data_IF_542071136400
#
_entry.id   IF_542071136400
#
_cell.length_a   1.000
_cell.length_b   1.000
_cell.length_c   1.000
_cell.angle_alpha   90.00
_cell.angle_beta   90.00
_cell.angle_gamma   90.00
#
_symmetry.space_group_name_H-M   'P 1'
#
loop_
_entity.id
_entity.type
_entity.pdbx_description
1 polymer ?
#
# COMPACT_ATOMS: atom_id res chain seq x y z
N UNK A 1 -66.30 6.37 23.08
CA UNK A 1 -65.95 7.10 21.26
C UNK A 1 -64.53 7.49 21.77
N UNK A 2 -63.34 6.96 21.16
CA UNK A 2 -62.02 7.00 21.89
C UNK A 2 -60.89 8.06 21.56
N UNK A 3 -60.53 8.15 22.33
CA UNK A 3 -58.99 9.01 23.03
C UNK A 3 -57.94 9.07 21.72
N UNK A 4 -57.43 10.03 20.89
CA UNK A 4 -56.27 9.76 20.24
C UNK A 4 -55.03 11.06 21.44
N UNK A 5 -54.42 10.44 21.70
CA UNK A 5 -52.84 11.68 21.74
C UNK A 5 -52.38 11.05 20.43
N UNK A 6 -51.29 12.39 20.44
CA UNK A 6 -50.16 12.38 19.47
C UNK A 6 -49.24 12.36 20.18
N UNK A 7 -48.08 11.83 20.77
CA UNK A 7 -47.04 12.00 20.93
C UNK A 7 -46.10 11.78 20.20
N UNK A 8 -45.45 13.16 19.84
CA UNK A 8 -44.32 13.26 18.55
C UNK A 8 -42.86 12.85 19.33
N UNK A 9 -42.36 11.87 18.81
CA UNK A 9 -41.07 11.16 19.56
C UNK A 9 -40.48 11.42 17.77
N UNK A 10 -39.95 12.27 17.62
CA UNK A 10 -39.01 12.22 16.74
C UNK A 10 -37.71 11.10 17.00
N UNK A 11 -37.63 10.06 16.04
CA UNK A 11 -36.36 9.54 16.40
C UNK A 11 -35.56 9.72 15.25
N UNK A 12 -33.95 10.40 16.11
CA UNK A 12 -32.89 10.67 15.44
C UNK A 12 -32.35 8.93 15.02
N UNK A 13 -32.66 8.73 13.80
CA UNK A 13 -31.63 7.51 13.36
C UNK A 13 -30.56 7.77 12.99
N UNK A 14 -29.71 7.17 13.83
CA UNK A 14 -28.42 7.33 13.69
C UNK A 14 -28.21 6.27 12.91
N UNK A 15 -27.94 6.94 11.10
CA UNK A 15 -27.47 6.04 10.14
C UNK A 15 -25.76 5.77 10.52
N UNK A 16 -26.07 4.16 10.85
CA UNK A 16 -24.49 3.65 10.82
C UNK A 16 -24.37 3.27 9.30
N UNK A 17 -23.81 3.80 8.90
CA UNK A 17 -23.48 3.54 7.25
C UNK A 17 -22.81 1.97 7.21
N UNK A 18 -23.33 1.61 6.71
CA UNK A 18 -22.89 0.11 5.99
C UNK A 18 -22.28 0.40 5.14
N UNK A 19 -21.30 0.22 4.61
CA UNK A 19 -20.09 0.28 3.95
C UNK A 19 -20.28 -0.51 2.76
N UNK A 20 -21.37 -1.34 3.13
CA UNK A 20 -21.65 -2.30 1.50
C UNK A 20 -22.39 -1.98 0.47
N UNK A 21 -23.18 -0.32 0.79
CA UNK A 21 -24.26 -0.19 -0.53
C UNK A 21 -23.76 0.78 -1.23
N UNK A 22 -22.39 1.34 -1.05
CA UNK A 22 -22.08 1.67 -2.45
C UNK A 22 -20.48 1.52 -3.02
N UNK A 23 -20.29 -0.16 -2.52
CA UNK A 23 -19.66 -0.46 -3.38
C UNK A 23 -19.80 -1.50 -4.79
N UNK A 24 -21.17 -1.88 -4.67
CA UNK A 24 -21.62 -2.60 -5.99
C UNK A 24 -21.29 -1.57 -7.06
N UNK A 25 -21.55 -0.90 -7.31
CA UNK A 25 -21.70 -0.14 -8.55
C UNK A 25 -20.20 0.36 -9.13
N UNK A 26 -19.36 0.81 -8.28
CA UNK A 26 -18.05 1.26 -8.22
C UNK A 26 -17.21 0.25 -8.82
N UNK A 27 -17.37 -1.41 -7.92
CA UNK A 27 -16.73 -2.78 -8.93
C UNK A 27 -17.36 -2.78 -10.29
N UNK A 28 -18.68 -1.99 -10.65
CA UNK A 28 -18.93 -2.41 -12.33
C UNK A 28 -18.55 -1.64 -13.08
N UNK A 29 -17.98 -0.49 -12.45
CA UNK A 29 -17.62 0.98 -13.79
C UNK A 29 -16.31 1.06 -13.06
N UNK A 30 -14.95 0.81 -12.73
CA UNK A 30 -13.91 0.86 -12.41
C UNK A 30 -13.39 0.89 -13.26
N UNK A 31 -12.56 1.52 -14.09
CA UNK A 31 -10.95 1.14 -14.80
C UNK A 31 -10.21 0.34 -14.14
N UNK A 32 -10.16 -1.51 -14.48
CA UNK A 32 -8.79 -2.09 -14.17
C UNK A 32 -7.82 -1.60 -14.84
N UNK A 33 -6.42 -1.71 -14.07
CA UNK A 33 -5.65 -1.50 -14.52
C UNK A 33 -5.13 -2.79 -15.56
N UNK A 34 -4.23 -2.64 -16.71
CA UNK A 34 -3.75 -3.43 -17.58
C UNK A 34 -2.94 -4.90 -16.56
N UNK A 35 -3.27 -5.84 -17.18
CA UNK A 35 -2.83 -7.37 -16.67
C UNK A 35 -1.02 -6.99 -16.76
N UNK A 36 -0.57 -7.68 -15.33
CA UNK A 36 -1.02 -8.92 -14.79
C UNK A 36 -2.07 -8.39 -13.40
N UNK A 37 -2.37 -7.02 -12.86
CA UNK A 37 -2.57 -6.25 -11.99
C UNK A 37 -3.50 -7.43 -11.26
N UNK A 38 -3.44 -7.69 -10.17
CA UNK A 38 -4.28 -8.28 -9.14
C UNK A 38 -4.86 -7.01 -8.25
N UNK A 39 -6.52 -6.96 -8.80
CA UNK A 39 -6.99 -5.72 -8.17
C UNK A 39 -7.77 -6.32 -6.67
N UNK A 40 -7.53 -5.54 -5.78
CA UNK A 40 -8.13 -5.42 -3.99
C UNK A 40 -9.51 -4.74 -4.31
N UNK A 41 -9.79 -4.82 -2.81
CA UNK A 41 -11.22 -3.86 -2.55
C UNK A 41 -10.63 -3.03 -1.48
N UNK A 42 -11.61 -2.27 -1.39
CA UNK A 42 -12.13 -1.60 -0.21
C UNK A 42 -11.64 -2.06 1.55
N UNK A 43 -12.29 -3.31 1.57
CA UNK A 43 -12.91 -3.71 2.43
C UNK A 43 -11.08 -4.11 3.18
N UNK A 44 -10.61 -4.62 2.33
CA UNK A 44 -9.08 -5.09 2.61
C UNK A 44 -8.16 -3.74 3.29
N UNK A 45 -8.49 -2.44 3.58
CA UNK A 45 -8.14 -1.36 3.76
C UNK A 45 -8.91 -0.85 5.09
N UNK A 46 -10.17 -1.55 5.63
CA UNK A 46 -10.82 -1.02 6.47
C UNK A 46 -10.24 -1.48 8.00
N UNK A 47 -10.54 -0.30 9.03
CA UNK A 47 -10.27 -0.05 10.04
C UNK A 47 -10.19 -1.84 10.52
N UNK A 48 -8.86 -1.76 11.08
CA UNK A 48 -8.19 -2.91 11.91
C UNK A 48 -8.14 -2.97 13.69
N UNK A 49 -7.37 -3.68 13.87
CA UNK A 49 -6.44 -3.73 15.66
C UNK A 49 -5.85 -2.80 15.35
N UNK A 50 -4.94 -2.10 14.30
CA UNK A 50 -3.59 -1.46 14.11
C UNK A 50 -4.02 -0.86 13.14
N UNK A 51 -4.77 0.54 12.57
CA UNK A 51 -5.02 1.21 11.55
C UNK A 51 -5.68 0.65 10.61
N UNK A 52 -5.21 0.50 9.81
CA UNK A 52 -5.65 -0.76 8.47
C UNK A 52 -5.25 -1.98 8.37
N UNK A 53 -4.09 -1.91 9.58
CA UNK A 53 -3.41 -3.28 9.82
C UNK A 53 -3.74 -3.87 11.23
N UNK A 54 -3.68 -5.39 11.11
CA UNK A 54 -3.96 -6.27 12.50
C UNK A 54 -2.98 -6.18 13.64
N UNK A 55 -1.47 -5.61 12.66
CA UNK A 55 -0.34 -5.16 13.63
C UNK A 55 -0.02 -4.28 13.24
N UNK A 56 1.34 -3.46 14.24
CA UNK A 56 2.22 -2.22 13.85
C UNK A 56 3.28 -2.81 12.73
N UNK A 57 3.81 -2.08 12.49
CA UNK A 57 5.39 -2.25 11.77
C UNK A 57 6.21 -3.01 12.90
N UNK A 58 7.12 -3.72 12.26
CA UNK A 58 8.01 -4.48 12.97
C UNK A 58 9.35 -3.92 13.52
N UNK A 59 9.34 -3.58 15.05
CA UNK A 59 11.03 -3.28 15.63
C UNK A 59 12.19 -3.64 14.39
N UNK A 60 12.65 -2.53 14.16
CA UNK A 60 14.24 -2.89 13.64
C UNK A 60 13.97 -2.91 12.11
N UNK A 61 13.35 -1.93 11.46
CA UNK A 61 13.32 -2.37 9.90
C UNK A 61 14.75 -1.68 9.09
N UNK A 62 14.69 -2.86 7.92
CA UNK A 62 16.02 -2.32 7.31
C UNK A 62 15.94 -1.26 6.79
N UNK A 63 17.31 -0.79 6.49
CA UNK A 63 18.06 -0.27 5.82
C UNK A 63 17.67 1.64 6.68
N UNK A 64 17.64 1.38 8.37
CA UNK A 64 17.37 2.50 8.74
C UNK A 64 16.00 3.02 9.21
N UNK A 65 15.09 2.66 8.25
CA UNK A 65 13.69 2.78 8.16
C UNK A 65 13.14 3.26 9.99
N UNK A 66 12.56 4.56 9.84
CA UNK A 66 11.98 5.05 10.82
C UNK A 66 10.90 4.61 11.07
N UNK A 67 10.61 3.73 12.42
CA UNK A 67 9.34 3.57 12.50
C UNK A 67 8.27 4.22 12.58
N UNK A 68 8.30 5.21 13.27
CA UNK A 68 7.29 5.83 13.61
C UNK A 68 6.69 6.38 12.03
N UNK A 69 7.73 7.07 11.61
CA UNK A 69 7.34 7.47 9.63
C UNK A 69 6.60 5.65 9.16
N UNK A 70 7.03 4.82 9.35
CA UNK A 70 6.85 3.39 8.48
C UNK A 70 5.24 3.37 9.42
N UNK A 71 5.14 3.10 10.60
CA UNK A 71 3.64 2.91 11.15
C UNK A 71 2.59 3.41 10.80
N UNK A 72 3.17 4.97 10.83
CA UNK A 72 2.06 6.03 10.19
C UNK A 72 1.49 6.05 8.80
N UNK A 73 2.74 6.14 7.70
CA UNK A 73 2.49 5.66 6.34
C UNK A 73 1.43 4.48 6.47
N UNK A 74 2.08 2.84 6.64
CA UNK A 74 1.67 1.16 6.43
C UNK A 74 0.28 1.28 7.27
N UNK A 75 -0.03 1.95 8.21
CA UNK A 75 -1.53 2.03 9.39
C UNK A 75 -2.34 3.05 9.16
N UNK A 76 -2.13 4.10 9.21
CA UNK A 76 -2.93 5.32 9.19
C UNK A 76 -2.99 6.70 7.94
N UNK A 77 -2.47 5.86 7.09
CA UNK A 77 -2.24 7.43 5.49
C UNK A 77 -2.70 6.03 4.31
N UNK A 78 -3.81 6.88 3.92
CA UNK A 78 -4.33 6.16 2.77
C UNK A 78 -4.13 7.10 1.13
N UNK A 79 -3.19 8.60 1.49
CA UNK A 79 -3.17 9.29 0.22
C UNK A 79 -1.78 10.01 -0.02
N UNK A 80 -0.98 9.59 1.13
CA UNK A 80 0.57 10.26 0.77
C UNK A 80 1.57 9.31 0.90
N UNK A 81 2.55 9.65 0.61
CA UNK A 81 3.92 8.89 1.02
C UNK A 81 4.76 9.22 2.24
N UNK A 82 5.49 8.69 2.07
CA UNK A 82 7.06 9.15 2.95
C UNK A 82 7.35 9.94 1.43
N UNK A 83 7.93 11.05 2.15
CA UNK A 83 8.84 12.40 1.30
C UNK A 83 9.51 11.85 -0.38
N UNK A 84 9.51 12.28 -0.99
CA UNK A 84 10.40 12.31 -2.20
C UNK A 84 11.89 12.06 -1.62
N UNK A 85 12.67 11.09 -2.05
CA UNK A 85 14.13 11.06 -1.74
C UNK A 85 14.08 10.52 -0.71
N UNK A 86 13.16 9.88 0.01
CA UNK A 86 13.50 9.59 1.92
C UNK A 86 14.57 8.08 1.52
N UNK A 87 14.07 7.46 0.48
CA UNK A 87 14.83 6.12 0.25
C UNK A 87 16.25 6.25 -0.03
N UNK A 88 16.69 7.62 -0.56
CA UNK A 88 18.25 8.03 -1.10
C UNK A 88 18.37 8.86 0.28
N UNK A 89 17.76 9.33 0.84
CA UNK A 89 18.73 10.98 1.81
C UNK A 89 18.55 10.20 3.26
N UNK A 90 17.47 9.50 3.86
CA UNK A 90 16.91 9.46 5.08
C UNK A 90 17.04 7.59 5.65
N UNK A 91 17.11 7.03 4.33
CA UNK A 91 17.45 5.48 4.66
C UNK A 91 19.34 4.94 4.06
N UNK A 92 19.57 3.93 4.65
CA UNK A 92 21.10 3.49 4.20
C UNK A 92 21.21 2.18 3.08
N UNK A 93 19.45 2.43 2.04
CA UNK A 93 18.92 1.31 0.97
C UNK A 93 20.29 1.31 0.23
N UNK A 94 20.20 2.37 -0.49
CA UNK A 94 21.63 2.83 -1.25
C UNK A 94 23.20 2.89 -0.58
N UNK A 95 23.35 2.72 0.74
CA UNK A 95 24.46 1.95 0.92
C UNK A 95 24.73 0.94 1.59
N UNK A 96 23.78 0.43 1.35
CA UNK A 96 23.69 -1.50 1.67
C UNK A 96 23.74 -2.03 0.44
N UNK A 97 23.07 -1.42 -0.34
CA UNK A 97 22.62 -2.45 -1.53
C UNK A 97 23.20 -1.70 -3.13
N UNK A 98 23.97 -2.44 -3.31
CA UNK A 98 24.01 -2.53 -4.94
C UNK A 98 23.61 -3.75 -6.37
N UNK A 99 24.62 -3.49 -7.04
CA UNK A 99 24.67 -4.57 -8.02
C UNK A 99 25.30 -5.88 -7.73
N UNK A 100 26.00 -5.71 -6.62
CA UNK A 100 26.61 -6.92 -5.40
C UNK A 100 25.48 -7.60 -4.68
N UNK A 101 24.34 -7.14 -4.64
CA UNK A 101 23.07 -7.96 -3.84
C UNK A 101 22.26 -8.48 -5.10
N UNK A 102 22.76 -8.68 -5.67
CA UNK A 102 21.91 -9.38 -6.81
C UNK A 102 20.46 -8.72 -7.02
N UNK A 103 19.26 -9.95 -6.67
CA UNK A 103 18.06 -9.40 -6.38
C UNK A 103 17.77 -9.61 -5.51
N UNK A 104 16.93 -8.09 -5.08
CA UNK A 104 16.77 -8.10 -3.43
C UNK A 104 15.57 -8.52 -3.31
N UNK A 105 14.83 -8.78 -2.16
CA UNK A 105 13.51 -8.87 -1.70
C UNK A 105 13.38 -8.46 -0.84
N UNK A 106 11.91 -7.56 -0.69
CA UNK A 106 11.35 -6.46 -0.37
C UNK A 106 10.16 -6.75 0.31
N UNK A 107 10.24 -6.99 1.80
CA UNK A 107 9.32 -7.40 2.77
C UNK A 107 8.27 -6.72 3.55
N UNK A 108 6.93 -6.65 3.66
CA UNK A 108 6.01 -5.99 4.35
C UNK A 108 6.66 -5.56 5.81
N UNK A 109 7.01 -4.79 6.17
CA UNK A 109 6.86 -3.69 7.18
C UNK A 109 6.05 -4.28 8.17
N UNK A 110 4.64 -4.40 7.87
CA UNK A 110 4.09 -5.06 8.99
C UNK A 110 4.40 -6.66 9.34
N UNK A 111 4.39 -7.39 8.19
CA UNK A 111 3.82 -8.83 8.73
C UNK A 111 5.13 -9.71 8.19
N UNK A 112 6.00 -9.34 7.43
CA UNK A 112 7.35 -10.13 7.02
C UNK A 112 7.29 -10.79 5.66
N UNK A 113 5.90 -10.25 5.12
CA UNK A 113 5.80 -10.96 3.90
C UNK A 113 6.54 -10.61 2.10
N UNK A 114 6.89 -11.32 2.05
CA UNK A 114 7.69 -10.79 0.88
C UNK A 114 6.60 -10.14 -0.67
N UNK A 115 6.46 -9.15 -0.60
CA UNK A 115 5.61 -8.20 -1.62
C UNK A 115 6.56 -7.52 -2.84
N UNK A 116 8.08 -7.45 -2.69
CA UNK A 116 8.27 -7.42 -4.35
C UNK A 116 9.65 -7.69 -4.32
N UNK A 117 10.46 -7.75 -5.43
CA UNK A 117 11.32 -8.90 -5.30
C UNK A 117 12.34 -7.65 -6.89
N UNK A 118 13.44 -7.21 -6.36
CA UNK A 118 14.10 -5.88 -7.41
C UNK A 118 15.79 -5.79 -7.24
N UNK A 119 16.34 -5.61 -8.13
CA UNK A 119 15.65 -5.45 -10.23
C UNK A 119 15.63 -7.05 -10.42
N UNK A 120 14.54 -6.82 -10.99
CA UNK A 120 14.26 -8.00 -12.01
C UNK A 120 13.65 -8.01 -13.69
N UNK A 121 14.69 -8.54 -14.47
CA UNK A 121 14.14 -8.46 -15.87
C UNK A 121 15.14 -7.21 -16.50
N UNK A 122 15.82 -6.38 -15.46
CA UNK A 122 16.87 -4.91 -15.32
C UNK A 122 17.49 -4.83 -14.46
N UNK A 123 18.93 -4.22 -14.76
CA UNK A 123 19.93 -4.20 -14.05
C UNK A 123 19.62 -3.25 -12.46
N UNK A 124 20.15 -3.07 -11.59
CA UNK A 124 20.42 -2.10 -11.04
C UNK A 124 20.87 -0.72 -10.87
N UNK A 125 20.84 -0.45 -12.23
CA UNK A 125 21.33 0.90 -12.31
C UNK A 125 20.25 1.44 -13.39
N UNK A 126 19.36 0.64 -14.02
CA UNK A 126 17.77 0.75 -14.66
C UNK A 126 16.80 0.98 -13.27
N UNK A 127 16.88 -0.01 -12.45
CA UNK A 127 16.05 0.50 -11.08
C UNK A 127 16.11 1.37 -10.52
N UNK A 128 17.62 1.81 -10.20
CA UNK A 128 17.92 3.02 -9.44
C UNK A 128 17.38 4.52 -10.20
N UNK A 129 18.17 4.11 -11.56
CA UNK A 129 17.87 5.72 -12.08
C UNK A 129 16.37 6.10 -12.26
N UNK A 130 15.52 4.86 -12.52
CA UNK A 130 13.95 5.07 -13.11
C UNK A 130 13.46 5.12 -11.10
N UNK A 131 13.88 4.57 -10.49
CA UNK A 131 13.72 5.16 -8.84
C UNK A 131 13.93 6.41 -8.28
N UNK A 132 15.11 7.12 -8.76
CA UNK A 132 15.17 8.55 -8.32
C UNK A 132 14.71 8.97 -9.59
N UNK A 133 14.05 8.98 -11.00
CA UNK A 133 13.15 10.03 -11.68
C UNK A 133 11.64 10.18 -10.76
N UNK A 134 11.46 9.28 -10.62
CA UNK A 134 10.43 9.28 -9.55
C UNK A 134 10.06 9.95 -8.18
N UNK A 135 11.19 9.49 -7.13
CA UNK A 135 11.28 9.85 -5.52
C UNK A 135 11.38 8.40 -4.87
N UNK A 136 10.86 7.57 -5.12
CA UNK A 136 10.81 6.34 -4.59
C UNK A 136 11.14 5.53 -5.35
N UNK A 137 11.39 4.01 -4.65
CA UNK A 137 11.45 3.01 -5.47
C UNK A 137 10.48 2.18 -6.12
N UNK A 138 10.59 2.14 -7.56
CA UNK A 138 9.68 1.64 -8.39
C UNK A 138 9.58 0.50 -9.14
N UNK A 139 8.50 -0.03 -8.96
CA UNK A 139 8.22 -1.76 -9.32
C UNK A 139 8.03 -1.79 -10.94
N UNK A 140 8.45 -2.76 -11.71
CA UNK A 140 7.73 -3.43 -12.35
C UNK A 140 6.67 -5.03 -12.64
N UNK A 141 5.67 -5.08 -13.54
CA UNK A 141 5.18 -6.30 -12.93
C UNK A 141 5.67 -7.43 -12.65
N UNK A 142 6.76 -7.95 -13.05
CA UNK A 142 7.87 -8.89 -12.67
C UNK A 142 8.20 -8.53 -11.65
N UNK A 143 7.92 -7.94 -10.85
CA UNK A 143 9.17 -7.27 -9.67
C UNK A 143 7.99 -7.41 -8.67
N UNK A 144 6.47 -7.74 -8.69
CA UNK A 144 5.46 -8.28 -7.83
C UNK A 144 5.39 -9.11 -7.47
N UNK A 145 4.75 -9.50 -6.03
CA UNK A 145 4.47 -10.38 -5.30
C UNK A 145 2.72 -10.64 -5.61
N UNK A 146 2.31 -10.74 -6.85
CA UNK A 146 0.94 -10.48 -6.52
C UNK A 146 0.03 -12.09 -5.85
N UNK A 147 0.52 -13.00 -4.60
CA UNK A 147 0.51 -13.68 -4.33
C UNK A 147 -0.36 -12.55 -2.84
N UNK A 148 0.55 -10.91 -2.44
CA UNK A 148 0.37 -10.67 -1.32
C UNK A 148 0.06 -9.07 -1.39
N UNK A 149 0.39 -8.52 -3.02
CA UNK A 149 0.20 -7.18 -3.07
C UNK A 149 -1.42 -7.50 -4.11
N UNK A 150 -2.58 -6.15 -3.69
CA UNK A 150 -3.22 -5.63 -4.75
C UNK A 150 -3.10 -4.38 -5.06
N UNK A 151 -4.00 -3.99 -6.06
CA UNK A 151 -4.27 -2.29 -6.76
C UNK A 151 -5.65 -1.89 -5.95
N UNK A 152 -5.72 -1.13 -6.04
CA UNK A 152 -7.03 -0.74 -5.46
C UNK A 152 -7.71 0.14 -6.69
N UNK A 153 -8.86 0.32 -7.24
CA UNK A 153 -9.34 1.25 -8.15
C UNK A 153 -9.07 2.45 -8.45
N UNK A 154 -8.62 3.44 -7.44
CA UNK A 154 -8.08 4.62 -7.58
C UNK A 154 -5.96 4.27 -7.68
N UNK A 155 -5.41 3.57 -7.74
CA UNK A 155 -4.12 2.83 -7.93
C UNK A 155 -3.60 2.55 -6.74
N UNK A 156 -4.11 2.78 -5.72
CA UNK A 156 -3.41 2.65 -4.47
C UNK A 156 -2.77 1.14 -4.28
N UNK A 157 -1.41 1.01 -3.85
CA UNK A 157 -1.15 -0.87 -3.99
C UNK A 157 -0.97 -0.78 -2.72
N UNK A 158 -1.47 -1.77 -1.70
CA UNK A 158 -1.93 -2.74 -0.72
C UNK A 158 -0.96 -3.92 -0.59
N UNK A 159 -0.72 -4.11 0.84
CA UNK A 159 -0.66 -5.42 1.26
C UNK A 159 -2.11 -6.23 0.99
N UNK A 160 -1.98 -7.24 1.31
CA UNK A 160 -3.62 -8.48 1.12
C UNK A 160 -3.54 -7.93 3.24
N UNK A 161 -2.99 -7.80 3.67
CA UNK A 161 -3.28 -7.80 5.47
C UNK A 161 -3.70 -6.45 5.79
N UNK A 162 -3.71 -5.16 5.14
CA UNK A 162 -3.87 -3.90 5.21
C UNK A 162 -2.55 -3.13 5.17
N UNK A 163 -1.37 -3.16 4.83
CA UNK A 163 -0.59 -2.40 4.88
C UNK A 163 -0.94 -1.22 3.68
N UNK A 164 -0.32 -0.06 3.89
CA UNK A 164 -0.52 0.89 2.53
C UNK A 164 0.87 0.75 2.26
N UNK A 165 1.15 0.32 0.73
CA UNK A 165 2.66 0.23 0.06
C UNK A 165 2.62 1.81 -1.03
N UNK A 166 2.05 2.36 -1.13
CA UNK A 166 1.95 2.98 -2.57
C UNK A 166 1.19 3.30 -3.27
N UNK A 167 1.95 3.23 -4.96
CA UNK A 167 0.53 3.48 -5.88
C UNK A 167 0.89 3.23 -7.36
N UNK A 168 0.38 2.76 -8.01
CA UNK A 168 0.80 2.05 -8.93
C UNK A 168 0.27 3.25 -9.93
N UNK A 169 1.10 3.96 -10.54
CA UNK A 169 1.29 4.93 -11.78
C UNK A 169 1.18 4.70 -13.01
N UNK A 170 0.58 4.49 -13.81
CA UNK A 170 1.26 3.40 -15.10
C UNK A 170 1.89 4.94 -15.88
N UNK A 171 2.62 4.41 -16.74
CA UNK A 171 3.41 4.99 -17.51
C UNK A 171 3.37 5.10 -19.17
N UNK A 172 4.22 5.21 -20.03
CA UNK A 172 4.22 4.57 -21.89
C UNK A 172 5.01 3.30 -21.54
N UNK A 173 5.24 2.81 -20.28
CA UNK A 173 6.28 1.38 -20.35
C UNK A 173 5.42 0.29 -19.90
N UNK A 174 4.30 1.10 -19.28
CA UNK A 174 3.12 0.17 -18.42
C UNK A 174 3.23 -0.10 -16.96
N UNK A 175 2.39 -0.45 -16.23
CA UNK A 175 2.24 -0.07 -15.19
C UNK A 175 3.48 0.14 -14.19
N UNK A 176 3.56 0.96 -13.17
CA UNK A 176 4.90 1.39 -12.15
C UNK A 176 4.59 1.44 -11.06
N UNK A 177 5.01 0.67 -10.23
CA UNK A 177 4.72 0.72 -8.58
C UNK A 177 5.62 2.02 -7.97
N UNK A 178 5.15 2.89 -7.63
CA UNK A 178 5.96 3.50 -6.82
C UNK A 178 5.81 3.51 -5.24
N UNK A 179 6.79 2.76 -4.70
CA UNK A 179 6.47 2.28 -3.02
C UNK A 179 7.23 3.07 -2.37
N UNK A 180 6.63 3.43 -1.16
CA UNK A 180 7.15 3.72 0.33
C UNK A 180 8.38 2.43 0.65
N UNK A 181 9.46 3.00 0.91
CA UNK A 181 10.83 2.37 1.11
C UNK A 181 10.34 1.60 2.54
N UNK A 182 9.67 2.73 3.61
CA UNK A 182 9.47 2.39 4.82
C UNK A 182 8.37 1.03 5.09
N UNK A 183 7.46 1.04 4.00
CA UNK A 183 6.33 0.46 4.20
C UNK A 183 7.20 -1.40 3.46
N UNK A 184 7.97 -1.54 2.79
CA UNK A 184 8.70 -2.46 2.38
C UNK A 184 10.13 -2.74 2.69
N UNK A 185 10.52 -2.33 4.16
CA UNK A 185 11.80 -2.52 4.93
C UNK A 185 11.35 -3.50 6.19
N UNK A 186 10.82 -4.32 6.18
CA UNK A 186 10.41 -5.74 6.61
C UNK A 186 11.31 -6.51 6.77
N UNK A 187 11.81 -7.19 7.74
CA UNK A 187 12.40 -8.77 7.78
C UNK A 187 11.60 -9.91 7.59
N UNK A 188 12.29 -11.00 7.51
CA UNK A 188 11.50 -12.20 7.09
C UNK A 188 10.56 -12.74 8.47
N UNK A 189 9.77 -13.03 8.36
CA UNK A 189 8.59 -14.01 9.23
C UNK A 189 9.49 -15.55 10.05
#
# INVERSE_FOLDING_TARGET
RWMRSCFLACLVLLLSSSCAGMNVLNQLLGKGFAAPVVMGTEEMMCQKAHGTSAVPVQSNLRWGCDEQTADKICNYNRHYAEYSGYWERSATFLQEESEASGEITFYDSNTGKALFYGPRDRTWAEFVRESQAHGWPSFRDSEVNWDFVRVLPNGECISVDGTHLGHNLPDGRGNRYCINLVSVAGRPA
#
